data_IF_742269788528
#
_entry.id   IF_742269788528
#
_cell.length_a   1.000
_cell.length_b   1.000
_cell.length_c   1.000
_cell.angle_alpha   90.00
_cell.angle_beta   90.00
_cell.angle_gamma   90.00
#
_symmetry.space_group_name_H-M   'P 1'
#
loop_
_entity.id
_entity.type
_entity.pdbx_description
1 polymer ?
#
# COMPACT_ATOMS: atom_id res chain seq x y z
N UNK A 1 28.50 -2.48 4.60
CA UNK A 1 27.41 -3.88 4.55
C UNK A 1 26.47 -3.42 3.07
N UNK A 2 26.17 -4.72 3.19
CA UNK A 2 25.39 -5.00 2.39
C UNK A 2 23.39 -4.22 2.43
N UNK A 3 23.30 -3.54 1.12
CA UNK A 3 22.13 -2.39 0.96
C UNK A 3 20.87 -3.13 1.56
N UNK A 4 20.03 -3.10 1.97
CA UNK A 4 18.35 -3.54 2.74
C UNK A 4 17.88 -3.39 1.05
N UNK A 5 17.75 -4.35 0.70
CA UNK A 5 16.34 -4.33 -0.42
C UNK A 5 15.15 -5.00 -0.39
N UNK A 6 14.30 -4.38 -1.39
CA UNK A 6 13.03 -5.07 -0.77
C UNK A 6 12.48 -6.30 -1.36
N UNK A 7 12.41 -7.87 -0.30
CA UNK A 7 12.19 -9.03 -0.75
C UNK A 7 13.64 -9.67 -1.38
N UNK A 8 14.62 -8.57 -1.07
CA UNK A 8 16.28 -9.31 -0.95
C UNK A 8 16.60 -9.06 -2.90
N UNK A 9 15.52 -8.14 -3.68
CA UNK A 9 15.77 -8.08 -5.27
C UNK A 9 15.70 -6.97 -5.29
N UNK A 10 15.23 -5.94 -4.36
CA UNK A 10 14.91 -4.46 -5.74
C UNK A 10 15.40 -3.57 -4.81
N UNK A 11 16.46 -2.78 -5.15
CA UNK A 11 16.86 -1.35 -4.70
C UNK A 11 16.05 -0.31 -4.52
N UNK A 12 16.14 0.36 -3.53
CA UNK A 12 15.22 1.51 -3.01
C UNK A 12 15.83 3.09 -3.37
N UNK A 13 17.80 2.75 -3.51
CA UNK A 13 18.24 3.90 -3.39
C UNK A 13 17.94 4.71 -4.48
N UNK A 14 17.63 4.56 -5.30
CA UNK A 14 17.15 5.85 -6.60
C UNK A 14 15.86 5.86 -6.69
N UNK A 15 14.45 5.46 -5.91
CA UNK A 15 13.67 5.43 -5.68
C UNK A 15 12.94 6.57 -4.77
N UNK A 16 12.04 7.74 -5.52
CA UNK A 16 11.96 9.05 -4.73
C UNK A 16 10.44 9.51 -5.05
N UNK A 17 10.35 9.78 -4.00
CA UNK A 17 8.47 10.15 -4.07
C UNK A 17 8.34 11.66 -4.46
N UNK A 18 7.97 12.26 -5.96
CA UNK A 18 7.93 13.30 -6.46
C UNK A 18 6.85 14.41 -6.32
N UNK A 19 6.11 13.58 -5.55
CA UNK A 19 4.86 14.68 -5.42
C UNK A 19 4.85 14.89 -3.19
N UNK A 20 5.16 16.32 -3.83
CA UNK A 20 5.57 16.93 -2.01
C UNK A 20 4.31 16.61 -1.06
N UNK A 21 3.10 16.78 -2.00
CA UNK A 21 1.87 16.31 -0.80
C UNK A 21 1.95 14.96 -0.03
N UNK A 22 2.52 13.58 -0.94
CA UNK A 22 2.19 12.39 -0.52
C UNK A 22 3.77 12.14 0.57
N UNK A 23 4.04 12.50 0.47
CA UNK A 23 6.35 12.35 1.31
C UNK A 23 5.82 11.87 2.68
N UNK A 24 4.60 12.63 3.62
CA UNK A 24 4.19 12.37 4.47
C UNK A 24 3.41 11.40 4.84
N UNK A 25 3.01 10.59 3.33
CA UNK A 25 1.61 9.75 4.00
C UNK A 25 2.42 8.54 3.15
N UNK A 26 3.65 8.26 2.85
CA UNK A 26 4.30 7.38 2.03
C UNK A 26 5.63 6.88 2.83
N UNK A 27 6.10 5.70 2.98
CA UNK A 27 6.89 5.16 3.31
C UNK A 27 7.89 4.41 2.60
N UNK A 28 8.94 4.13 2.18
CA UNK A 28 9.68 3.62 0.91
C UNK A 28 10.88 3.12 1.72
N UNK A 29 10.77 3.00 3.34
CA UNK A 29 11.94 2.37 3.93
C UNK A 29 12.55 1.21 3.81
N UNK A 30 13.73 0.65 3.48
CA UNK A 30 13.90 -0.58 2.92
C UNK A 30 13.74 -1.36 3.64
N UNK A 31 13.34 -2.89 3.34
CA UNK A 31 12.99 -4.10 4.29
C UNK A 31 12.93 -5.11 3.31
N UNK A 32 13.72 -6.11 4.13
CA UNK A 32 14.28 -7.49 2.70
C UNK A 32 12.35 -7.91 2.92
N UNK A 33 11.53 -7.90 4.52
CA UNK A 33 10.82 -8.41 4.22
C UNK A 33 9.57 -7.50 5.04
N UNK A 34 8.17 -6.96 3.55
CA UNK A 34 7.88 -6.00 4.49
C UNK A 34 6.37 -6.31 4.95
N UNK A 35 7.08 -7.17 5.82
CA UNK A 35 5.61 -7.52 7.04
C UNK A 35 6.34 -7.19 8.41
N UNK A 36 5.80 -5.90 9.61
CA UNK A 36 6.05 -5.58 10.37
C UNK A 36 5.14 -6.26 11.72
N UNK A 37 4.25 -6.76 11.20
CA UNK A 37 3.39 -6.95 12.20
C UNK A 37 2.46 -6.12 13.45
N UNK A 38 3.02 -4.45 12.98
CA UNK A 38 3.09 -3.54 13.79
C UNK A 38 1.40 -3.00 14.00
N UNK A 39 0.87 -2.90 14.82
CA UNK A 39 -0.46 -2.33 15.20
C UNK A 39 -0.64 -0.94 14.85
N UNK A 40 -1.40 -0.15 14.02
CA UNK A 40 -1.55 1.34 13.87
C UNK A 40 -3.09 1.89 13.59
N UNK A 41 -3.76 1.08 14.41
CA UNK A 41 -5.47 1.24 14.49
C UNK A 41 -5.28 2.11 15.51
N UNK A 42 -4.70 2.27 16.23
CA UNK A 42 -5.23 3.57 17.92
C UNK A 42 -4.69 4.96 17.02
N UNK A 43 -4.34 5.31 16.31
CA UNK A 43 -3.72 6.58 15.79
C UNK A 43 -3.96 7.21 14.49
N UNK A 44 -4.53 8.28 14.34
CA UNK A 44 -5.29 8.90 12.64
C UNK A 44 -3.17 8.67 12.19
N UNK A 45 -3.08 8.53 11.04
CA UNK A 45 -2.14 8.46 10.18
C UNK A 45 -0.71 7.42 10.77
N UNK A 46 -1.03 6.75 11.64
CA UNK A 46 0.27 5.97 12.59
C UNK A 46 0.40 4.96 10.53
N UNK A 47 -0.29 4.32 10.53
CA UNK A 47 -0.33 3.62 8.89
C UNK A 47 0.47 4.16 8.03
N UNK A 48 1.18 5.61 8.46
CA UNK A 48 1.84 6.43 7.06
C UNK A 48 3.61 5.55 7.05
N UNK A 49 3.83 5.42 8.32
CA UNK A 49 4.82 4.66 8.77
C UNK A 49 5.58 3.59 8.27
N UNK A 50 3.99 2.17 7.60
CA UNK A 50 3.88 1.27 7.31
C UNK A 50 4.66 1.49 6.12
N UNK A 51 5.14 0.45 5.18
CA UNK A 51 6.02 0.37 3.91
C UNK A 51 4.96 0.25 2.91
N UNK A 52 4.87 0.74 1.69
CA UNK A 52 3.86 1.30 0.79
C UNK A 52 3.32 -0.49 0.31
N UNK A 53 4.82 -1.49 -0.13
CA UNK A 53 4.63 -2.43 -0.41
C UNK A 53 3.73 -3.20 0.38
N UNK A 54 3.98 -3.23 2.02
CA UNK A 54 3.15 -4.37 3.24
C UNK A 54 1.34 -3.18 3.11
N UNK A 55 1.46 -1.66 3.00
CA UNK A 55 0.15 -1.56 2.77
C UNK A 55 -0.90 -2.14 1.27
N UNK A 56 -0.43 -2.35 0.36
CA UNK A 56 -0.59 -3.04 -0.92
C UNK A 56 -1.06 -3.81 -0.33
N UNK A 57 -0.09 -5.11 0.31
CA UNK A 57 -0.46 -6.59 0.70
C UNK A 57 -1.86 -6.71 1.66
N UNK A 58 -1.84 -5.30 2.60
CA UNK A 58 -3.18 -5.51 3.23
C UNK A 58 -4.48 -5.16 2.65
N UNK A 59 -4.22 -4.51 1.99
CA UNK A 59 -5.49 -3.89 0.74
C UNK A 59 -5.85 -4.95 -0.05
N UNK A 60 -4.95 -6.01 -0.80
CA UNK A 60 -5.08 -7.42 -1.03
C UNK A 60 -5.56 -8.39 -0.44
N UNK A 61 -5.84 -8.14 0.93
CA UNK A 61 -6.33 -9.40 1.36
C UNK A 61 -7.85 -8.90 1.60
N UNK A 62 -8.24 -7.78 1.16
CA UNK A 62 -9.86 -7.26 1.44
C UNK A 62 -10.20 -7.59 0.24
N UNK A 63 -10.53 -8.59 0.31
CA UNK A 63 -11.35 -9.80 -1.27
C UNK A 63 -12.22 -8.82 -1.67
N UNK A 64 -13.14 -7.99 -1.20
CA UNK A 64 -13.99 -7.19 -1.80
C UNK A 64 -15.08 -7.19 -0.29
N UNK A 65 -16.31 -7.16 -0.97
CA UNK A 65 -17.51 -6.79 0.15
C UNK A 65 -18.57 -7.82 -0.25
N UNK A 66 -19.35 -8.21 0.69
CA UNK A 66 -21.08 -8.78 0.20
C UNK A 66 -22.00 -8.28 0.07
N UNK A 67 -22.15 -6.90 0.24
CA UNK A 67 -23.00 -5.75 0.41
C UNK A 67 -23.90 -5.79 -0.94
N UNK A 68 -25.04 -5.30 -1.07
CA UNK A 68 -25.81 -5.11 -2.39
C UNK A 68 -25.44 -6.06 -3.51
N UNK A 69 -25.57 -6.99 -3.39
CA UNK A 69 -25.14 -8.19 -4.69
C UNK A 69 -24.01 -8.30 -4.96
N UNK A 70 -23.04 -7.72 -4.33
CA UNK A 70 -21.72 -8.30 -4.36
C UNK A 70 -21.46 -9.79 -4.11
N UNK A 71 -21.73 -10.70 -4.22
CA UNK A 71 -21.72 -12.20 -4.02
C UNK A 71 -20.65 -13.02 -4.43
N UNK A 72 -20.19 -12.17 -5.33
CA UNK A 72 -18.63 -13.20 -5.81
C UNK A 72 -17.74 -12.89 -4.91
N UNK A 73 -17.50 -12.36 -3.82
CA UNK A 73 -16.18 -11.62 -2.91
C UNK A 73 -16.20 -12.81 -2.10
N UNK A 74 -14.77 -13.36 -2.00
CA UNK A 74 -14.51 -15.07 -1.10
C UNK A 74 -15.19 -14.55 0.55
N UNK A 75 -13.86 -13.69 0.79
CA UNK A 75 -13.59 -13.12 2.20
C UNK A 75 -12.90 -13.89 2.41
N UNK A 76 -11.84 -14.88 1.61
CA UNK A 76 -10.97 -15.85 2.18
C UNK A 76 -9.57 -15.88 2.22
N UNK A 77 -9.68 -14.53 1.99
CA UNK A 77 -8.05 -14.01 1.91
C UNK A 77 -8.05 -13.11 2.93
N UNK A 78 -9.05 -12.95 4.13
CA UNK A 78 -8.33 -12.41 5.19
C UNK A 78 -7.55 -12.95 6.16
N UNK A 79 -6.56 -11.91 6.90
CA UNK A 79 -5.84 -12.74 7.18
C UNK A 79 -4.67 -13.63 7.17
N UNK A 80 -4.56 -13.74 5.96
CA UNK A 80 -3.87 -13.81 4.94
C UNK A 80 -2.43 -13.58 4.77
N UNK A 81 -1.48 -12.65 4.80
CA UNK A 81 -0.96 -11.76 4.86
C UNK A 81 0.60 -12.23 4.47
N UNK A 82 0.84 -13.45 4.74
CA UNK A 82 1.80 -14.12 3.67
C UNK A 82 1.71 -14.79 2.54
N UNK A 83 0.32 -14.84 2.25
CA UNK A 83 0.16 -15.11 0.70
C UNK A 83 0.12 -13.60 -0.02
N UNK A 84 -0.84 -12.78 0.88
CA UNK A 84 -0.95 -11.46 0.55
C UNK A 84 0.41 -10.90 -0.48
N UNK A 85 1.74 -11.51 0.48
CA UNK A 85 2.91 -11.02 0.64
C UNK A 85 3.23 -11.55 -0.86
N UNK A 86 2.87 -12.49 -1.11
CA UNK A 86 4.00 -13.16 -2.16
C UNK A 86 2.56 -12.95 -3.51
N UNK A 87 1.68 -12.34 -3.62
CA UNK A 87 0.75 -12.08 -4.69
C UNK A 87 1.56 -11.07 -4.93
N UNK A 88 1.54 -9.56 -4.14
CA UNK A 88 2.85 -8.73 -4.68
C UNK A 88 4.06 -8.99 -5.17
N UNK A 89 4.73 -9.69 -4.30
CA UNK A 89 5.85 -9.88 -4.94
C UNK A 89 5.91 -10.32 -6.62
N UNK A 90 5.08 -11.36 -6.85
CA UNK A 90 4.51 -11.97 -7.53
C UNK A 90 4.69 -10.63 -9.09
N UNK A 91 3.49 -9.22 -8.33
CA UNK A 91 2.87 -8.43 -9.27
C UNK A 91 3.93 -7.62 -9.40
N UNK A 92 4.91 -7.63 -8.39
CA UNK A 92 6.42 -6.89 -8.77
C UNK A 92 7.30 -6.95 -9.66
N UNK A 93 7.36 -8.30 -9.88
CA UNK A 93 7.91 -9.29 -10.88
C UNK A 93 7.64 -9.20 -12.65
N UNK A 94 6.23 -8.77 -12.56
CA UNK A 94 5.88 -8.68 -13.50
C UNK A 94 5.96 -7.61 -13.90
N UNK A 95 5.57 -6.48 -13.82
CA UNK A 95 5.65 -5.00 -13.79
C UNK A 95 7.36 -4.81 -14.18
N UNK A 96 8.29 -5.03 -13.27
CA UNK A 96 9.47 -5.32 -13.60
C UNK A 96 10.00 -5.49 -15.40
N UNK A 97 9.32 -6.78 -15.25
CA UNK A 97 10.03 -7.38 -16.50
C UNK A 97 8.83 -6.87 -17.91
N UNK A 98 7.84 -6.21 -17.37
CA UNK A 98 6.66 -5.89 -18.32
C UNK A 98 7.51 -4.28 -19.07
N UNK A 99 7.38 -3.58 -17.93
CA UNK A 99 8.03 -1.94 -17.93
C UNK A 99 9.52 -1.91 -18.23
N UNK A 100 10.53 -2.87 -17.50
CA UNK A 100 11.94 -2.84 -17.56
C UNK A 100 12.84 -2.09 -16.09
N UNK A 101 11.68 -1.36 -15.55
CA UNK A 101 11.84 -0.48 -14.51
C UNK A 101 11.82 -0.92 -13.19
N UNK A 102 12.42 -0.40 -12.11
CA UNK A 102 12.17 -0.60 -11.14
C UNK A 102 11.09 -0.46 -10.28
N UNK A 103 10.29 -2.10 -9.76
CA UNK A 103 9.31 -2.36 -9.32
C UNK A 103 8.52 -1.22 -8.39
N UNK A 104 9.93 -1.11 -7.49
CA UNK A 104 8.99 -0.19 -6.42
C UNK A 104 8.78 1.36 -6.89
N UNK A 105 10.10 1.88 -7.56
CA UNK A 105 9.54 3.39 -8.61
C UNK A 105 8.40 3.03 -9.44
N UNK A 106 7.96 2.26 -10.21
CA UNK A 106 6.60 1.93 -10.58
C UNK A 106 5.45 1.93 -9.66
N UNK A 107 5.50 1.33 -8.51
CA UNK A 107 4.47 1.26 -7.48
C UNK A 107 4.48 2.89 -6.90
N UNK A 108 5.09 3.99 -6.33
CA UNK A 108 5.58 5.13 -6.43
C UNK A 108 4.79 5.78 -6.83
N UNK A 109 5.21 5.64 -8.20
CA UNK A 109 4.40 6.16 -9.19
C UNK A 109 2.93 6.39 -9.55
N UNK A 110 2.61 4.98 -8.98
CA UNK A 110 1.29 4.45 -9.35
C UNK A 110 0.42 4.91 -8.33
N UNK A 111 1.02 5.33 -7.30
CA UNK A 111 0.38 5.43 -6.30
C UNK A 111 -0.12 7.06 -6.35
N UNK A 112 1.14 7.49 -6.24
CA UNK A 112 0.84 9.26 -6.80
C UNK A 112 0.26 9.79 -7.83
N UNK A 113 -0.28 8.71 -8.88
CA UNK A 113 -0.97 8.87 -9.86
C UNK A 113 -2.66 8.79 -9.43
N UNK A 114 -2.79 7.98 -8.85
CA UNK A 114 -4.28 7.37 -8.42
C UNK A 114 -4.49 7.92 -6.83
N UNK A 115 -3.51 8.53 -6.11
CA UNK A 115 -3.89 9.20 -4.54
C UNK A 115 -5.21 10.58 -4.97
N UNK A 116 -6.42 10.30 -3.96
CA UNK A 116 -7.18 11.40 -3.75
C UNK A 116 -6.64 11.93 -3.01
N UNK A 117 -6.45 13.75 -3.69
CA UNK A 117 -5.74 14.83 -3.33
C UNK A 117 -6.73 15.69 -2.21
N UNK A 118 -8.27 15.24 -2.50
CA UNK A 118 -9.12 15.79 -1.46
C UNK A 118 -10.53 14.90 -1.27
N UNK A 119 -11.00 15.30 -0.32
CA UNK A 119 -11.89 14.18 0.46
C UNK A 119 -13.09 15.57 0.94
N UNK A 120 -14.40 14.75 0.62
CA UNK A 120 -15.25 15.55 1.10
C UNK A 120 -15.47 15.36 2.65
N UNK A 121 -15.98 15.52 3.51
CA UNK A 121 -16.22 15.42 4.91
C UNK A 121 -17.86 15.75 5.28
N UNK A 122 -18.44 15.26 5.57
CA UNK A 122 -19.68 15.62 6.54
C UNK A 122 -19.25 15.86 7.71
N UNK A 123 -19.69 17.35 7.87
CA UNK A 123 -19.88 18.11 9.10
C UNK A 123 -21.13 18.36 9.86
N UNK A 124 -21.32 17.61 11.31
CA UNK A 124 -22.54 17.93 11.83
C UNK A 124 -22.84 18.86 13.06
N UNK A 125 -23.49 19.82 12.96
CA UNK A 125 -23.56 21.41 13.95
C UNK A 125 -25.25 21.52 14.42
N UNK A 126 -25.34 21.19 15.78
CA UNK A 126 -26.85 21.18 16.20
C UNK A 126 -28.10 20.56 15.32
N UNK A 127 -27.15 18.90 15.28
CA UNK A 127 -28.64 18.02 14.21
C UNK A 127 -28.70 17.95 12.60
N UNK A 128 -28.00 19.24 12.54
CA UNK A 128 -27.85 19.88 10.66
C UNK A 128 -26.35 19.10 9.75
N UNK A 129 -26.63 18.70 8.80
CA UNK A 129 -25.27 18.09 8.24
C UNK A 129 -24.73 19.12 7.12
N UNK A 130 -23.46 19.83 7.43
CA UNK A 130 -23.21 20.67 6.10
C UNK A 130 -22.11 19.36 5.48
#
# INVERSE_FOLDING_TARGET
MADITFFNRWDISKVEIKDAGLVKYMSISPRFLPKTGARYAGNRFHKSYTSIVERLAVKIMGSGHKSKKHFMSSGHNTGKKNKALAVVEHALAKAEAKLKMNPIGILVKAVENAAPREEVIAIEYGGARY
#
